data_IF_838245089253
#
_entry.id   IF_838245089253
#
_cell.length_a   1.000
_cell.length_b   1.000
_cell.length_c   1.000
_cell.angle_alpha   90.00
_cell.angle_beta   90.00
_cell.angle_gamma   90.00
#
_symmetry.space_group_name_H-M   'P 1'
#
loop_
_entity.id
_entity.type
_entity.pdbx_description
1 polymer ?
#
# COMPACT_ATOMS: atom_id res chain seq x y z
N UNK A 1 -24.98 18.43 3.45
CA UNK A 1 -24.00 19.24 4.76
C UNK A 1 -22.75 19.26 4.02
N UNK A 2 -21.97 20.67 4.36
CA UNK A 2 -20.33 20.49 3.99
C UNK A 2 -19.86 20.03 5.42
N UNK A 3 -19.89 19.65 6.16
CA UNK A 3 -19.22 18.68 6.68
C UNK A 3 -18.96 17.62 6.59
N UNK A 4 -19.78 16.67 5.55
CA UNK A 4 -19.98 15.12 5.60
C UNK A 4 -19.20 15.47 3.57
N UNK A 5 -19.10 16.17 3.17
CA UNK A 5 -18.33 16.52 1.80
C UNK A 5 -17.08 16.47 2.39
N UNK A 6 -16.09 17.14 3.52
CA UNK A 6 -15.32 18.07 4.07
C UNK A 6 -14.90 16.22 4.87
N UNK A 7 -15.76 15.30 5.07
CA UNK A 7 -14.57 13.91 5.95
C UNK A 7 -14.42 13.45 4.89
N UNK A 8 -15.35 12.92 3.56
CA UNK A 8 -15.05 12.52 2.51
C UNK A 8 -13.90 12.88 1.86
N UNK A 9 -13.68 14.23 1.63
CA UNK A 9 -12.33 14.51 0.91
C UNK A 9 -11.30 14.22 2.03
N UNK A 10 -11.28 14.68 3.16
CA UNK A 10 -10.27 14.23 4.36
C UNK A 10 -9.82 12.50 4.13
N UNK A 11 -11.16 11.93 3.62
CA UNK A 11 -10.89 10.43 4.13
C UNK A 11 -10.16 9.93 2.65
N UNK A 12 -10.32 10.70 1.64
CA UNK A 12 -9.81 9.79 0.21
C UNK A 12 -8.90 10.02 0.37
N UNK A 13 -8.11 11.51 1.05
CA UNK A 13 -6.61 12.07 0.84
C UNK A 13 -6.07 11.22 1.73
N UNK A 14 -6.81 10.64 2.69
CA UNK A 14 -5.88 9.58 3.99
C UNK A 14 -5.53 8.07 2.94
N UNK A 15 -6.80 7.86 2.70
CA UNK A 15 -6.59 6.91 1.80
C UNK A 15 -5.15 6.68 0.61
N UNK A 16 -5.70 7.67 0.12
CA UNK A 16 -4.32 8.25 -1.19
C UNK A 16 -2.87 7.91 -0.36
N UNK A 17 -2.70 8.94 0.73
CA UNK A 17 -1.61 8.77 1.76
C UNK A 17 -1.02 7.68 1.90
N UNK A 18 -1.72 6.41 2.25
CA UNK A 18 -1.53 5.34 2.44
C UNK A 18 -1.23 4.16 1.56
N UNK A 19 -1.80 4.78 0.40
CA UNK A 19 -1.40 3.57 -0.90
C UNK A 19 -0.18 4.08 -1.44
N UNK A 20 0.01 5.53 -1.31
CA UNK A 20 1.43 6.08 -1.65
C UNK A 20 2.85 5.26 -0.38
N UNK A 21 2.03 5.20 0.65
CA UNK A 21 3.04 4.59 0.99
C UNK A 21 3.21 3.14 1.13
N UNK A 22 2.29 2.64 1.32
CA UNK A 22 2.44 1.27 0.94
C UNK A 22 3.21 0.97 -0.78
N UNK A 23 2.94 1.55 -1.36
CA UNK A 23 3.22 1.15 -2.87
C UNK A 23 4.84 1.59 -2.71
N UNK A 24 5.58 2.94 -1.49
CA UNK A 24 6.82 2.74 -1.84
C UNK A 24 7.31 1.80 -0.85
N UNK A 25 6.55 1.08 0.23
CA UNK A 25 7.47 0.11 0.71
C UNK A 25 7.69 -0.79 -0.07
N UNK A 26 6.48 -1.30 -1.13
CA UNK A 26 6.68 -2.51 -2.01
C UNK A 26 7.68 -2.16 -2.98
N UNK A 27 7.89 -1.20 -3.78
CA UNK A 27 8.98 -0.58 -3.96
C UNK A 27 10.43 -0.74 -3.47
N UNK A 28 10.82 -0.56 -2.59
CA UNK A 28 11.55 -0.63 -1.86
C UNK A 28 11.97 -2.38 -1.77
N UNK A 29 10.76 -3.23 -1.28
CA UNK A 29 11.49 -4.63 -1.13
C UNK A 29 11.56 -5.15 -2.90
N UNK A 30 10.89 -4.80 -3.52
CA UNK A 30 11.40 -5.35 -5.13
C UNK A 30 13.09 -4.64 -4.91
N UNK A 31 13.17 -3.38 -4.85
CA UNK A 31 14.77 -3.34 -4.72
C UNK A 31 16.00 -4.00 -3.81
N UNK A 32 15.37 -4.18 -2.83
CA UNK A 32 16.25 -5.60 -1.98
C UNK A 32 16.49 -6.89 -2.67
N UNK A 33 15.21 -7.71 -3.47
CA UNK A 33 15.45 -7.95 -4.45
C UNK A 33 16.22 -8.48 -5.41
N UNK A 34 16.62 -7.22 -5.90
CA UNK A 34 17.75 -7.19 -6.76
C UNK A 34 19.01 -7.20 -6.39
N UNK A 35 19.07 -6.94 -5.18
CA UNK A 35 20.61 -7.03 -4.21
C UNK A 35 21.01 -8.78 -4.64
N UNK A 36 22.25 -8.92 -4.96
CA UNK A 36 22.73 -10.13 -4.30
C UNK A 36 22.71 -10.33 -3.37
N UNK A 37 23.21 -9.54 -2.26
CA UNK A 37 23.59 -10.32 -0.63
C UNK A 37 22.40 -10.66 -0.49
N UNK A 38 21.39 -10.43 -0.69
CA UNK A 38 20.32 -10.65 -0.31
C UNK A 38 19.67 -12.19 -0.94
N UNK A 39 20.05 -11.87 -2.35
CA UNK A 39 19.56 -13.09 -3.37
C UNK A 39 19.75 -14.30 -2.57
N UNK A 40 21.04 -14.09 -1.64
CA UNK A 40 21.54 -15.41 -1.46
C UNK A 40 21.15 -15.70 -0.14
N UNK A 41 20.51 -15.02 0.62
CA UNK A 41 19.88 -15.35 1.99
C UNK A 41 18.46 -15.66 1.80
N UNK A 42 18.59 -16.90 1.92
CA UNK A 42 16.97 -17.41 1.84
C UNK A 42 15.91 -16.66 2.86
N UNK A 43 16.31 -17.22 4.60
CA UNK A 43 15.49 -16.29 5.10
C UNK A 43 15.04 -14.89 4.81
N UNK A 44 15.93 -14.01 4.53
CA UNK A 44 15.70 -12.30 4.11
C UNK A 44 14.65 -12.46 3.30
N UNK A 45 15.02 -13.38 2.17
CA UNK A 45 13.93 -13.60 1.45
C UNK A 45 12.63 -13.75 1.38
N UNK A 46 12.70 -15.06 2.39
CA UNK A 46 10.79 -15.48 3.06
C UNK A 46 10.34 -13.80 4.04
N UNK A 47 11.09 -13.40 4.52
CA UNK A 47 10.63 -11.93 5.16
C UNK A 47 10.09 -11.10 4.29
N UNK A 48 11.11 -10.52 3.40
CA UNK A 48 10.42 -9.92 2.35
C UNK A 48 9.36 -10.37 1.25
N UNK A 49 8.94 -11.70 1.09
CA UNK A 49 7.95 -12.16 0.64
C UNK A 49 6.56 -12.36 1.71
N UNK A 50 6.98 -12.37 2.91
CA UNK A 50 5.40 -12.26 3.75
C UNK A 50 4.99 -10.83 3.99
N UNK A 51 6.31 -10.80 3.98
CA UNK A 51 6.05 -8.67 4.00
C UNK A 51 4.77 -8.07 2.93
N UNK A 52 5.93 -8.52 2.01
CA UNK A 52 5.00 -7.36 0.34
C UNK A 52 3.58 -8.49 0.06
N UNK A 53 3.39 -9.55 0.52
CA UNK A 53 1.97 -10.45 0.51
C UNK A 53 1.40 -9.58 1.27
N UNK A 54 1.65 -9.16 2.58
CA UNK A 54 0.61 -8.71 3.66
C UNK A 54 0.35 -6.98 2.75
N UNK A 55 1.54 -6.65 2.43
CA UNK A 55 1.04 -5.10 1.69
C UNK A 55 0.37 -5.33 0.58
N UNK A 56 0.83 -6.66 -0.18
CA UNK A 56 -0.08 -5.97 -1.52
C UNK A 56 -1.55 -6.42 -1.21
N UNK A 57 -2.07 -6.90 -0.17
CA UNK A 57 -3.18 -7.22 0.79
C UNK A 57 -3.83 -5.88 0.83
N UNK A 58 -3.26 -4.89 1.86
CA UNK A 58 -3.32 -4.32 2.15
C UNK A 58 -3.56 -3.10 0.88
N UNK A 59 -2.63 -2.88 0.31
CA UNK A 59 -3.02 -2.14 -0.86
C UNK A 59 -4.48 -2.42 -1.70
N UNK A 60 -4.32 -3.76 -1.95
CA UNK A 60 -5.75 -4.10 -2.60
C UNK A 60 -7.11 -3.15 -1.69
N UNK A 61 -7.24 -3.71 -0.81
CA UNK A 61 -8.26 -3.24 0.40
C UNK A 61 -8.19 -1.71 0.34
N UNK A 62 -7.01 -1.23 0.13
CA UNK A 62 -7.38 0.67 0.02
C UNK A 62 -7.64 0.83 -1.31
N UNK A 63 -7.34 -0.27 -2.20
CA UNK A 63 -8.21 0.79 -3.76
C UNK A 63 -9.55 0.43 -3.81
N UNK A 64 -10.22 -0.68 -3.38
CA UNK A 64 -11.30 -1.15 -3.27
C UNK A 64 -11.97 0.04 -2.14
N UNK A 65 -11.44 0.69 -1.01
CA UNK A 65 -11.98 1.58 -0.18
C UNK A 65 -12.19 2.70 -1.14
N UNK A 66 -10.87 3.14 -1.58
CA UNK A 66 -10.45 4.87 -2.29
C UNK A 66 -11.60 4.84 -3.88
N UNK A 67 -11.52 3.56 -4.22
CA UNK A 67 -12.93 3.40 -5.61
C UNK A 67 -14.27 3.28 -4.70
N UNK A 68 -14.27 2.90 -3.38
CA UNK A 68 -16.24 2.93 -3.42
C UNK A 68 -16.27 4.65 -2.83
N UNK A 69 -15.34 5.00 -2.24
CA UNK A 69 -15.44 6.81 -2.02
C UNK A 69 -15.69 7.71 -2.67
N UNK A 70 -14.67 7.27 -3.96
CA UNK A 70 -14.91 8.04 -5.32
C UNK A 70 -16.41 8.00 -6.32
N UNK A 71 -17.08 6.81 -6.01
CA UNK A 71 -18.04 6.39 -6.34
C UNK A 71 -19.22 7.17 -5.91
N UNK A 72 -19.03 7.46 -4.44
CA UNK A 72 -20.15 8.31 -3.92
C UNK A 72 -19.76 9.95 -4.35
N UNK A 73 -19.16 10.17 -4.61
CA UNK A 73 -19.53 11.29 -5.23
C UNK A 73 -20.30 11.87 -6.28
#
# INVERSE_FOLDING_TARGET
CSSDLKKRKNEIKRTEERISVVEERLSAIDAEYSDPSIGSNTARLMELHNESAGLQKELDELYEHWDSLMEEE
#
